data_IF_914833429540
#
_entry.id   IF_914833429540
#
_cell.length_a   1.000
_cell.length_b   1.000
_cell.length_c   1.000
_cell.angle_alpha   90.00
_cell.angle_beta   90.00
_cell.angle_gamma   90.00
#
_symmetry.space_group_name_H-M   'P 1'
#
loop_
_entity.id
_entity.type
_entity.pdbx_description
1 polymer ?
#
# COMPACT_ATOMS: atom_id res chain seq x y z
N UNK A 1 -4.59 3.96 8.90
CA UNK A 1 -5.69 3.19 8.40
C UNK A 1 -4.75 1.97 8.50
N UNK A 2 -5.42 0.88 9.17
CA UNK A 2 -4.51 -0.78 8.94
C UNK A 2 -6.10 -1.63 7.88
N UNK A 3 -5.35 -1.85 7.08
CA UNK A 3 -6.12 -2.92 6.90
C UNK A 3 -5.59 -4.42 6.43
N UNK A 4 -6.90 -5.28 6.93
CA UNK A 4 -6.70 -6.89 7.56
C UNK A 4 -7.25 -7.68 6.24
N UNK A 5 -6.50 -7.61 5.64
CA UNK A 5 -6.99 -8.85 4.28
C UNK A 5 -6.05 -9.98 4.23
N UNK A 6 -6.44 -10.88 4.18
CA UNK A 6 -6.15 -12.53 4.61
C UNK A 6 -5.66 -12.77 5.75
N UNK A 7 -6.22 -12.33 6.96
CA UNK A 7 -6.14 -12.56 8.35
C UNK A 7 -5.91 -13.70 8.46
N UNK A 8 -6.52 -15.05 7.94
CA UNK A 8 -6.34 -16.50 8.51
C UNK A 8 -5.17 -16.45 7.68
N UNK A 9 -4.67 -16.32 6.74
CA UNK A 9 -3.58 -16.81 6.06
C UNK A 9 -2.12 -16.33 6.55
N UNK A 10 -2.21 -14.51 7.48
CA UNK A 10 -1.66 -14.29 8.14
C UNK A 10 -1.20 -14.95 9.54
N UNK A 11 -1.99 -14.94 10.30
CA UNK A 11 -1.75 -15.76 11.62
C UNK A 11 -1.51 -17.08 11.13
N UNK A 12 -1.43 -18.02 10.19
CA UNK A 12 -1.10 -19.31 9.37
C UNK A 12 0.72 -18.85 9.85
N UNK A 13 0.78 -18.08 8.54
CA UNK A 13 2.53 -17.47 8.45
C UNK A 13 2.88 -16.98 9.70
N UNK A 14 2.77 -16.40 10.87
CA UNK A 14 3.23 -16.12 11.73
C UNK A 14 3.16 -17.10 12.98
N UNK A 15 2.26 -17.68 13.00
CA UNK A 15 2.38 -19.30 13.62
C UNK A 15 3.10 -20.49 13.44
N UNK A 16 3.06 -20.89 12.33
CA UNK A 16 3.41 -21.87 11.94
C UNK A 16 4.93 -22.13 10.88
N UNK A 17 4.67 -20.91 10.09
CA UNK A 17 5.60 -20.48 9.30
C UNK A 17 6.80 -19.66 10.39
N UNK A 18 6.84 -19.52 11.63
CA UNK A 18 7.35 -18.34 12.69
C UNK A 18 7.70 -17.30 12.50
N UNK A 19 6.97 -16.43 11.00
CA UNK A 19 7.44 -15.03 10.60
C UNK A 19 6.81 -14.30 10.73
N UNK A 20 7.48 -14.47 12.43
CA UNK A 20 7.83 -13.19 13.92
C UNK A 20 8.51 -11.66 13.55
N UNK A 21 8.78 -11.07 12.51
CA UNK A 21 9.90 -10.42 12.04
C UNK A 21 8.75 -8.90 11.89
N UNK A 22 9.08 -8.27 12.87
CA UNK A 22 8.40 -6.88 12.66
C UNK A 22 7.38 -6.54 13.62
N UNK A 23 6.75 -7.91 14.01
CA UNK A 23 5.28 -8.48 14.84
C UNK A 23 5.48 -8.16 16.53
N UNK A 24 5.18 -6.94 16.97
CA UNK A 24 4.98 -6.63 18.45
C UNK A 24 4.92 -8.02 19.85
N UNK A 25 5.23 -7.96 20.56
CA UNK A 25 4.81 -9.11 21.59
C UNK A 25 2.94 -9.48 21.84
N UNK A 26 2.78 -7.87 22.00
CA UNK A 26 1.08 -8.57 22.25
C UNK A 26 0.21 -8.29 20.65
N UNK A 27 0.73 -8.29 19.99
CA UNK A 27 0.48 -8.81 18.43
C UNK A 27 0.01 -10.21 18.11
N UNK A 28 1.92 -10.51 18.53
CA UNK A 28 1.75 -11.65 18.40
C UNK A 28 1.45 -12.89 19.37
N UNK A 29 0.99 -12.38 21.14
CA UNK A 29 -0.12 -13.22 21.58
C UNK A 29 -1.53 -13.09 21.13
N UNK A 30 -2.08 -12.42 21.01
CA UNK A 30 -3.46 -12.27 20.21
C UNK A 30 -2.80 -13.07 18.92
N UNK A 31 -2.49 -12.86 18.22
CA UNK A 31 -2.28 -13.82 17.04
C UNK A 31 -2.32 -15.14 17.35
N UNK A 32 -1.78 -15.96 18.26
CA UNK A 32 -1.74 -17.07 19.16
C UNK A 32 -2.99 -17.72 19.62
N UNK A 33 -3.53 -16.28 20.19
CA UNK A 33 -4.69 -16.88 21.21
C UNK A 33 -5.93 -16.65 19.83
N UNK A 34 -5.94 -16.37 19.12
CA UNK A 34 -6.92 -16.88 17.82
C UNK A 34 -6.57 -17.75 17.11
N UNK A 35 -4.98 -18.20 16.66
CA UNK A 35 -4.90 -19.51 15.91
C UNK A 35 -5.02 -20.54 16.82
N UNK A 36 -4.91 -20.64 17.97
CA UNK A 36 -5.35 -22.03 19.41
C UNK A 36 -6.52 -21.86 19.95
N UNK A 37 -7.46 -21.14 19.62
CA UNK A 37 -8.72 -21.00 19.96
C UNK A 37 -10.20 -21.41 18.79
N UNK A 38 -9.40 -20.88 17.58
CA UNK A 38 -9.91 -21.30 16.85
C UNK A 38 -9.62 -22.27 15.20
N UNK A 39 -8.44 -21.68 15.00
CA UNK A 39 -8.14 -22.32 13.84
C UNK A 39 -7.29 -23.41 13.49
N UNK A 40 -6.69 -23.88 14.75
CA UNK A 40 -6.36 -25.08 15.15
C UNK A 40 -6.29 -25.35 16.74
N UNK A 41 -7.67 -25.48 17.02
CA UNK A 41 -8.26 -25.19 18.60
C UNK A 41 -7.72 -26.66 19.55
N UNK A 42 -7.08 -26.28 20.93
CA UNK A 42 -6.60 -26.76 21.70
C UNK A 42 -7.74 -26.88 22.61
N UNK A 43 -7.46 -27.89 23.44
CA UNK A 43 -7.97 -28.08 25.11
C UNK A 43 -7.97 -26.54 25.80
N UNK A 44 -8.68 -26.36 26.13
CA UNK A 44 -8.99 -24.94 26.40
C UNK A 44 -8.10 -24.31 28.13
N UNK A 45 -7.99 -25.18 28.62
CA UNK A 45 -7.09 -25.41 29.52
C UNK A 45 -5.45 -25.40 29.28
N UNK A 46 -4.99 -25.76 27.62
CA UNK A 46 -3.69 -26.03 27.47
C UNK A 46 -3.76 -24.51 26.53
N UNK A 47 -4.64 -23.49 25.87
CA UNK A 47 -4.60 -22.29 25.01
C UNK A 47 -3.40 -21.65 25.86
N UNK A 48 -3.43 -21.61 27.05
CA UNK A 48 -2.32 -20.29 28.07
C UNK A 48 -1.10 -21.03 27.33
N UNK A 49 -1.13 -22.08 27.80
CA UNK A 49 0.56 -22.62 28.05
C UNK A 49 1.02 -23.14 26.64
N UNK A 50 0.05 -23.06 25.47
CA UNK A 50 0.46 -23.32 23.80
C UNK A 50 0.80 -21.64 23.54
N UNK A 51 0.07 -20.73 23.77
CA UNK A 51 0.47 -19.08 23.80
C UNK A 51 1.72 -19.44 24.33
N UNK A 52 2.31 -19.51 25.61
CA UNK A 52 3.45 -19.38 26.20
C UNK A 52 4.34 -19.43 25.84
N UNK A 53 4.27 -21.19 25.04
CA UNK A 53 5.31 -22.00 24.63
C UNK A 53 5.70 -21.27 23.13
N UNK A 54 4.79 -21.15 22.21
CA UNK A 54 4.74 -20.48 21.36
C UNK A 54 5.80 -18.85 21.63
N UNK A 55 5.58 -18.10 22.47
CA UNK A 55 6.40 -16.60 22.74
C UNK A 55 7.58 -17.19 23.47
N UNK A 56 7.75 -18.15 24.01
CA UNK A 56 8.94 -18.30 24.43
C UNK A 56 10.41 -18.90 23.35
N UNK A 57 9.69 -19.38 22.22
CA UNK A 57 10.34 -19.94 21.26
C UNK A 57 10.98 -18.56 20.26
N UNK A 58 9.96 -18.15 20.41
CA UNK A 58 10.03 -17.01 18.95
C UNK A 58 10.62 -14.91 19.49
N UNK A 59 10.55 -14.84 20.83
CA UNK A 59 11.13 -13.70 21.55
C UNK A 59 11.98 -14.28 22.76
N UNK A 60 12.90 -13.32 22.55
CA UNK A 60 14.25 -13.66 23.38
C UNK A 60 14.01 -12.96 24.66
N UNK A 61 14.09 -13.25 25.55
CA UNK A 61 13.62 -13.25 27.11
C UNK A 61 12.33 -12.86 27.44
N UNK A 62 11.73 -13.46 26.83
CA UNK A 62 9.77 -13.05 27.29
C UNK A 62 9.54 -13.76 28.46
N UNK A 63 9.20 -13.03 29.09
CA UNK A 63 8.81 -13.74 30.77
C UNK A 63 7.40 -13.53 30.89
N UNK A 64 6.60 -14.49 30.82
CA UNK A 64 4.81 -14.52 30.49
C UNK A 64 4.26 -13.91 31.73
N UNK A 65 5.03 -13.84 32.88
CA UNK A 65 4.76 -13.49 34.43
C UNK A 65 3.97 -12.43 34.03
N UNK A 66 4.86 -11.35 33.30
CA UNK A 66 4.19 -9.96 33.21
C UNK A 66 3.53 -9.50 31.81
N UNK A 67 2.76 -10.62 31.52
CA UNK A 67 1.64 -10.97 30.16
C UNK A 67 0.09 -11.86 30.53
N UNK A 68 0.35 -12.48 31.95
CA UNK A 68 -0.44 -13.50 32.29
C UNK A 68 -2.52 -12.52 32.44
N UNK A 69 -2.44 -11.01 32.18
CA UNK A 69 -3.40 -10.55 32.01
C UNK A 69 -3.59 -10.28 30.84
N UNK A 70 -2.80 -10.03 30.06
CA UNK A 70 -2.88 -9.73 28.41
C UNK A 70 -3.25 -11.15 28.03
N UNK A 71 -2.54 -11.83 28.01
CA UNK A 71 -2.82 -13.21 27.42
C UNK A 71 -4.50 -14.17 27.61
N UNK A 72 -4.94 -14.22 28.88
CA UNK A 72 -5.76 -14.38 29.24
C UNK A 72 -7.25 -13.33 29.03
N UNK A 73 -6.56 -12.31 28.79
CA UNK A 73 -7.58 -10.99 28.41
C UNK A 73 -8.05 -11.81 26.75
N UNK A 74 -6.99 -11.67 25.66
CA UNK A 74 -6.97 -12.07 24.13
C UNK A 74 -7.32 -13.49 24.21
N UNK A 75 -7.16 -14.75 25.33
CA UNK A 75 -7.73 -15.90 25.18
C UNK A 75 -9.38 -15.93 25.28
N UNK A 76 -9.88 -14.86 26.35
CA UNK A 76 -11.19 -14.70 26.36
C UNK A 76 -11.89 -14.07 25.16
N UNK A 77 -10.95 -12.76 24.62
CA UNK A 77 -11.70 -12.51 23.44
C UNK A 77 -11.53 -13.14 22.03
N UNK A 78 -10.65 -13.83 22.24
CA UNK A 78 -10.49 -14.32 20.79
C UNK A 78 -11.51 -16.16 20.58
N UNK A 79 -12.03 -15.99 21.59
CA UNK A 79 -13.10 -17.22 21.41
C UNK A 79 -14.36 -16.35 20.94
N UNK A 80 -14.15 -15.06 20.95
CA UNK A 80 -15.53 -14.07 20.18
C UNK A 80 -15.43 -13.69 19.25
N UNK A 81 -13.69 -14.17 18.93
CA UNK A 81 -13.37 -12.81 17.98
C UNK A 81 -14.13 -13.84 16.78
N UNK A 82 -14.97 -12.91 15.24
CA UNK A 82 -14.43 -13.26 14.25
C UNK A 82 -13.54 -12.88 13.16
N UNK A 83 -13.02 -13.99 12.88
CA UNK A 83 -11.79 -14.00 11.61
C UNK A 83 -12.22 -13.22 10.78
N UNK A 84 -11.40 -12.07 10.07
CA UNK A 84 -12.01 -11.28 8.76
C UNK A 84 -11.36 -12.52 7.55
N UNK A 85 -11.68 -12.98 6.69
CA UNK A 85 -11.23 -13.32 5.81
C UNK A 85 -12.11 -12.10 4.35
N UNK A 86 -10.95 -10.99 4.02
CA UNK A 86 -11.43 -10.10 3.07
C UNK A 86 -10.18 -10.77 2.09
N UNK A 87 -10.16 -11.51 1.16
CA UNK A 87 -9.77 -11.74 -0.09
C UNK A 87 -9.81 -10.24 -1.05
N UNK A 88 -10.45 -10.06 -1.20
CA UNK A 88 -10.65 -9.07 -2.47
C UNK A 88 -11.79 -7.92 -2.47
N UNK A 89 -11.58 -6.57 -2.98
CA UNK A 89 -13.13 -6.04 -3.00
C UNK A 89 -13.24 -5.49 -4.55
N UNK A 90 -14.63 -5.52 -4.98
CA UNK A 90 -15.10 -5.72 -6.17
C UNK A 90 -15.55 -4.31 -6.46
N UNK A 91 -15.02 -3.59 -7.51
CA UNK A 91 -15.56 -2.43 -7.81
C UNK A 91 -16.40 -2.60 -9.13
N UNK A 92 -17.99 -2.55 -9.06
CA UNK A 92 -18.56 -2.42 -10.31
C UNK A 92 -18.60 -1.24 -11.71
N UNK A 93 -18.70 -1.79 -12.75
CA UNK A 93 -18.61 -0.87 -14.10
C UNK A 93 -19.73 0.65 -13.91
N UNK A 94 -20.80 0.50 -12.96
CA UNK A 94 -21.75 2.12 -12.48
C UNK A 94 -20.67 2.59 -11.70
N UNK A 95 -20.23 1.91 -10.60
CA UNK A 95 -19.45 2.81 -9.72
C UNK A 95 -18.14 3.18 -10.50
N UNK A 96 -17.45 3.05 -10.78
CA UNK A 96 -17.07 3.38 -11.85
C UNK A 96 -17.03 4.43 -12.84
N UNK A 97 -17.85 4.47 -13.05
CA UNK A 97 -18.76 5.55 -14.26
C UNK A 97 -19.13 6.41 -13.85
N UNK A 98 -19.57 6.46 -12.39
CA UNK A 98 -20.31 7.20 -12.01
C UNK A 98 -18.83 8.40 -11.32
N UNK A 99 -17.95 7.67 -10.76
CA UNK A 99 -16.33 8.67 -10.13
C UNK A 99 -15.98 9.32 -12.22
N UNK A 100 -16.05 8.33 -13.02
CA UNK A 100 -15.60 8.78 -13.62
C UNK A 100 -16.27 10.17 -14.76
N UNK A 101 -17.09 10.48 -14.10
CA UNK A 101 -18.58 11.68 -14.47
C UNK A 101 -17.94 12.87 -13.88
N UNK A 102 -16.94 12.28 -12.72
CA UNK A 102 -16.81 13.74 -11.72
C UNK A 102 -15.41 14.63 -13.06
N UNK A 103 -15.46 15.32 -13.36
CA UNK A 103 -14.65 16.34 -14.39
C UNK A 103 -13.04 16.59 -13.85
N UNK A 104 -12.81 16.76 -12.31
CA UNK A 104 -11.59 16.87 -11.84
C UNK A 104 -10.86 15.22 -11.09
N UNK A 105 -9.95 15.06 -11.85
CA UNK A 105 -8.87 13.92 -11.54
C UNK A 105 -8.76 13.63 -10.12
N UNK A 106 -8.42 14.77 -9.26
CA UNK A 106 -8.24 14.70 -7.80
C UNK A 106 -9.53 14.40 -7.10
N UNK A 107 -10.97 15.03 -7.74
CA UNK A 107 -12.48 14.53 -7.29
C UNK A 107 -12.48 13.00 -7.62
N UNK A 108 -12.39 12.46 -8.92
CA UNK A 108 -12.21 11.03 -8.77
C UNK A 108 -11.41 10.12 -8.02
N UNK A 109 -10.27 10.76 -7.50
CA UNK A 109 -9.02 9.90 -6.72
C UNK A 109 -9.51 9.98 -5.44
N UNK A 110 -10.66 11.26 -5.04
CA UNK A 110 -11.13 10.62 -3.52
C UNK A 110 -12.21 10.14 -3.68
N UNK A 111 -13.10 9.89 -4.20
CA UNK A 111 -14.37 9.04 -4.57
C UNK A 111 -14.10 7.47 -4.82
N UNK A 112 -13.31 7.83 -5.49
CA UNK A 112 -12.52 6.14 -5.45
C UNK A 112 -11.78 5.72 -4.08
N UNK A 113 -11.19 6.50 -3.79
CA UNK A 113 -11.09 5.80 -2.18
C UNK A 113 -12.06 5.54 -0.91
N UNK A 114 -13.27 6.52 -1.55
CA UNK A 114 -14.14 6.75 -0.40
C UNK A 114 -15.03 5.23 -1.15
N UNK A 115 -15.36 5.24 -2.34
CA UNK A 115 -15.82 4.13 -2.36
C UNK A 115 -15.32 2.55 -1.55
N UNK A 116 -13.63 2.48 -1.87
CA UNK A 116 -12.76 1.19 -1.78
C UNK A 116 -12.86 1.18 -0.23
N UNK A 117 -12.79 2.07 0.55
CA UNK A 117 -12.80 2.15 2.00
C UNK A 117 -14.42 1.79 2.75
N UNK A 118 -15.60 2.21 1.37
CA UNK A 118 -16.80 1.51 2.43
C UNK A 118 -17.10 0.10 2.29
N UNK A 119 -16.82 -0.31 0.97
CA UNK A 119 -16.71 -1.82 0.10
C UNK A 119 -15.65 -2.16 1.57
N UNK A 120 -14.43 -2.15 1.44
CA UNK A 120 -13.61 -2.62 2.32
C UNK A 120 -14.39 -2.97 4.01
N UNK A 121 -15.06 -2.07 3.99
CA UNK A 121 -15.40 -2.01 5.88
C UNK A 121 -16.71 -3.19 5.49
N UNK A 122 -17.52 -2.78 4.24
CA UNK A 122 -18.82 -4.14 4.05
C UNK A 122 -18.05 -5.36 4.35
N UNK A 123 -16.89 -5.84 3.42
CA UNK A 123 -16.79 -6.55 3.39
C UNK A 123 -15.70 -7.55 4.34
N UNK A 124 -15.11 -6.49 5.64
CA UNK A 124 -14.77 -7.30 6.45
C UNK A 124 -15.77 -6.94 7.88
N UNK A 125 -16.80 -6.37 7.97
CA UNK A 125 -17.75 -6.15 8.64
C UNK A 125 -19.08 -7.10 8.64
N UNK A 126 -19.12 -8.22 7.33
CA UNK A 126 -20.20 -8.08 7.11
C UNK A 126 -21.67 -7.83 6.71
N UNK A 127 -21.40 -6.19 6.19
CA UNK A 127 -22.66 -5.52 6.92
C UNK A 127 -22.61 -4.74 5.25
N UNK A 128 -23.58 -3.92 4.86
CA UNK A 128 -24.42 -3.13 4.09
C UNK A 128 -24.57 -2.11 4.23
N UNK A 129 -24.09 -1.38 5.22
CA UNK A 129 -24.41 -0.09 5.22
C UNK A 129 -23.51 1.15 4.73
N UNK A 130 -22.36 0.70 3.93
CA UNK A 130 -21.93 1.76 3.42
C UNK A 130 -20.97 2.76 4.22
N UNK A 131 -20.93 2.22 5.46
CA UNK A 131 -20.30 3.26 6.42
C UNK A 131 -18.43 2.79 7.03
N UNK A 132 -17.85 3.71 6.78
CA UNK A 132 -16.48 3.39 7.22
C UNK A 132 -15.94 5.00 8.13
N UNK A 133 -14.55 4.15 8.64
CA UNK A 133 -14.08 5.27 9.58
C UNK A 133 -12.53 5.61 9.27
N UNK A 134 -12.64 6.97 8.62
CA UNK A 134 -11.06 7.85 8.36
C UNK A 134 -11.91 8.86 8.58
N UNK A 135 -10.58 9.44 8.66
CA UNK A 135 -10.14 10.99 8.69
C UNK A 135 -9.95 11.72 7.52
N UNK A 136 -10.67 12.96 6.84
CA UNK A 136 -10.43 13.35 6.14
C UNK A 136 -8.78 13.19 5.43
N UNK A 137 -7.83 13.67 6.35
CA UNK A 137 -6.30 13.82 6.41
C UNK A 137 -5.97 12.14 5.37
N UNK A 138 -6.65 11.47 5.80
CA UNK A 138 -6.10 9.67 5.46
C UNK A 138 -6.96 9.52 4.19
N UNK A 139 -8.11 10.17 4.16
CA UNK A 139 -8.45 9.64 2.61
C UNK A 139 -7.94 10.56 1.69
N UNK A 140 -7.48 11.97 1.76
CA UNK A 140 -6.41 12.78 0.57
C UNK A 140 -4.95 12.04 0.70
N UNK A 141 -4.42 11.32 1.78
CA UNK A 141 -3.77 10.51 1.80
C UNK A 141 -3.50 9.15 0.70
N UNK A 142 -4.31 8.55 0.96
CA UNK A 142 -4.68 7.24 -0.02
C UNK A 142 -4.55 7.77 -1.31
N UNK A 143 -5.40 8.72 -1.56
CA UNK A 143 -5.98 9.29 -3.10
C UNK A 143 -4.95 9.86 -3.86
N UNK A 144 -3.52 10.11 -2.41
CA UNK A 144 -2.16 11.13 -3.44
C UNK A 144 -2.78 12.55 -3.71
N UNK A 145 -3.65 12.90 -2.88
CA UNK A 145 -3.99 14.39 -3.79
C UNK A 145 -3.86 15.51 -2.42
N UNK A 146 -2.66 16.35 -2.82
CA UNK A 146 -2.12 17.47 -2.12
C UNK A 146 -3.16 18.86 -2.34
N UNK A 147 -3.91 18.96 -1.12
CA UNK A 147 -4.61 20.28 -1.08
C UNK A 147 -4.13 20.89 0.41
N UNK A 148 -4.01 22.54 0.31
CA UNK A 148 -3.63 23.01 0.89
C UNK A 148 -4.90 23.02 2.48
N UNK A 149 -3.82 22.85 3.84
CA UNK A 149 -4.80 22.65 4.85
C UNK A 149 -5.95 23.53 5.27
N UNK A 150 -5.79 24.05 5.16
CA UNK A 150 -6.92 25.76 5.36
C UNK A 150 -8.00 25.29 4.08
N UNK A 151 -7.55 24.51 2.96
CA UNK A 151 -8.54 24.64 1.89
C UNK A 151 -9.60 23.51 1.96
N UNK A 152 -8.68 22.18 2.81
CA UNK A 152 -9.01 21.10 2.45
C UNK A 152 -10.62 20.75 2.86
N UNK A 153 -11.03 21.39 4.12
CA UNK A 153 -12.81 21.43 3.98
C UNK A 153 -14.20 22.11 3.06
N UNK A 154 -13.43 22.98 2.49
CA UNK A 154 -14.09 23.42 1.61
C UNK A 154 -13.87 22.36 0.18
N UNK A 155 -12.25 22.04 -0.23
CA UNK A 155 -12.31 21.17 -1.30
C UNK A 155 -13.26 19.84 -1.22
N UNK A 156 -13.13 19.48 0.00
CA UNK A 156 -13.61 17.76 0.56
C UNK A 156 -15.60 18.11 0.39
N UNK A 157 -15.81 19.45 0.99
CA UNK A 157 -17.42 19.89 0.44
C UNK A 157 -18.11 18.91 -0.68
N UNK A 158 -16.97 18.74 -1.84
CA UNK A 158 -17.41 18.36 -2.95
C UNK A 158 -18.37 16.91 -3.25
N UNK A 159 -17.55 16.35 -1.88
CA UNK A 159 -18.18 14.57 -1.71
C UNK A 159 -19.77 14.81 -1.19
N UNK A 160 -20.45 15.81 -0.69
CA UNK A 160 -21.30 16.06 -0.33
C UNK A 160 -22.21 16.50 -1.46
N UNK A 161 -21.48 17.52 -1.98
CA UNK A 161 -23.08 17.69 -2.90
C UNK A 161 -22.87 17.37 -4.87
N UNK A 162 -21.96 16.57 -5.06
CA UNK A 162 -21.99 15.44 -5.94
C UNK A 162 -22.37 13.74 -5.73
N UNK A 163 -23.43 13.91 -4.44
CA UNK A 163 -23.48 12.66 -3.60
C UNK A 163 -22.73 11.81 -3.91
N UNK A 164 -21.83 11.92 -3.33
CA UNK A 164 -20.28 10.48 -2.95
C UNK A 164 -20.38 10.09 -1.55
N UNK A 165 -20.83 11.08 -0.77
CA UNK A 165 -21.28 10.68 0.76
C UNK A 165 -22.76 11.32 0.73
N UNK A 166 -23.34 10.24 2.19
CA UNK A 166 -24.55 11.22 2.44
C UNK A 166 -24.13 11.87 4.09
N UNK A 167 -24.95 12.63 4.21
CA UNK A 167 -25.18 13.50 5.07
C UNK A 167 -25.29 12.30 6.45
N UNK A 168 -24.24 12.71 7.53
CA UNK A 168 -24.91 11.76 8.62
C UNK A 168 -24.91 12.67 9.68
N UNK A 169 -26.03 12.86 10.51
CA UNK A 169 -26.51 13.46 11.56
C UNK A 169 -25.95 13.01 13.33
N UNK A 170 -25.54 11.18 12.98
CA UNK A 170 -24.83 11.21 14.19
C UNK A 170 -23.43 12.11 14.77
N UNK A 171 -23.76 12.82 15.32
CA UNK A 171 -22.50 13.63 16.80
C UNK A 171 -21.74 12.66 16.95
N UNK A 172 -20.45 12.48 16.68
CA UNK A 172 -19.26 12.08 17.53
C UNK A 172 -18.59 10.99 16.84
N UNK A 173 -18.43 10.83 15.58
CA UNK A 173 -17.01 10.10 15.19
C UNK A 173 -16.96 10.11 13.75
N UNK A 174 -15.90 10.13 13.21
CA UNK A 174 -15.32 10.29 12.01
C UNK A 174 -15.86 9.14 10.59
N UNK A 175 -16.84 8.94 10.93
CA UNK A 175 -17.92 7.80 10.10
C UNK A 175 -18.96 8.42 9.16
N UNK A 176 -18.11 7.92 7.88
CA UNK A 176 -18.41 8.36 6.93
C UNK A 176 -19.17 7.10 6.05
N UNK A 177 -20.66 7.80 5.39
CA UNK A 177 -21.37 7.09 4.59
C UNK A 177 -21.43 7.24 3.20
N UNK A 178 -21.02 5.90 2.29
CA UNK A 178 -20.52 6.56 0.77
C UNK A 178 -22.46 6.37 0.46
N UNK A 179 -22.19 6.79 -1.09
CA UNK A 179 -24.22 6.96 -1.14
C UNK A 179 -24.12 6.70 -2.26
N UNK A 180 -23.30 5.40 -2.88
CA UNK A 180 -23.07 5.36 -4.56
C UNK A 180 -22.60 3.88 -4.72
N UNK A 181 -22.80 3.22 -3.81
CA UNK A 181 -22.07 1.61 -3.39
C UNK A 181 -22.94 0.73 -4.33
N UNK A 182 -22.79 -0.06 -4.87
CA UNK A 182 -23.39 -1.09 -5.41
C UNK A 182 -23.66 -2.27 -4.73
N UNK A 183 -24.76 -3.00 -4.62
CA UNK A 183 -24.97 -4.18 -3.73
C UNK A 183 -25.36 -5.00 -4.64
N UNK A 184 -25.62 -4.68 -5.81
CA UNK A 184 -26.04 -5.76 -7.11
C UNK A 184 -25.00 -6.70 -7.24
N UNK A 185 -25.46 -7.85 -7.83
CA UNK A 185 -24.67 -8.80 -9.24
C UNK A 185 -24.57 -7.50 -10.34
N UNK A 186 -23.65 -6.99 -10.37
CA UNK A 186 -23.35 -7.00 -11.60
C UNK A 186 -21.99 -6.51 -12.47
N UNK A 187 -21.41 -6.29 -13.43
CA UNK A 187 -20.47 -5.79 -14.20
C UNK A 187 -19.07 -5.89 -13.28
N UNK A 188 -18.18 -6.55 -12.78
CA UNK A 188 -16.99 -6.25 -12.16
C UNK A 188 -15.97 -5.30 -13.30
N UNK A 189 -16.18 -3.94 -12.93
CA UNK A 189 -14.73 -3.46 -13.05
C UNK A 189 -13.00 -3.49 -13.16
N UNK A 190 -13.06 -3.87 -11.58
CA UNK A 190 -12.07 -3.20 -11.14
C UNK A 190 -11.96 -4.56 -9.87
N UNK A 191 -11.45 -5.37 -9.76
CA UNK A 191 -11.06 -6.21 -8.60
C UNK A 191 -9.68 -5.57 -7.70
N UNK A 192 -9.82 -5.27 -6.31
CA UNK A 192 -8.96 -4.75 -5.66
C UNK A 192 -8.41 -5.82 -4.47
N UNK A 193 -7.36 -5.76 -3.62
CA UNK A 193 -6.12 -6.34 -3.78
C UNK A 193 -6.02 -6.00 -2.27
N UNK A 194 -5.03 -6.59 -1.18
CA UNK A 194 -4.03 -5.48 0.15
C UNK A 194 -3.11 -4.68 -0.75
N UNK A 195 -2.44 -5.29 -1.51
CA UNK A 195 -1.65 -3.99 -1.97
C UNK A 195 -2.29 -3.00 -3.00
N UNK A 196 -3.21 -3.22 -3.71
CA UNK A 196 -3.92 -2.18 -3.73
C UNK A 196 -4.62 -1.01 -3.06
N UNK A 197 -5.05 -1.20 -1.84
CA UNK A 197 -5.35 -0.14 -0.78
C UNK A 197 -4.07 0.05 0.10
N UNK A 198 -3.17 -0.79 -0.44
CA UNK A 198 -1.81 0.39 0.27
C UNK A 198 -1.50 2.03 -0.96
N UNK A 199 -2.19 1.29 -2.22
CA UNK A 199 -1.51 2.14 -3.25
C UNK A 199 -2.98 2.77 -3.98
N UNK A 200 -4.40 2.96 -3.35
CA UNK A 200 -5.76 3.09 -4.17
C UNK A 200 -5.54 3.92 -4.86
N UNK A 201 -5.04 5.12 -4.93
CA UNK A 201 -4.61 6.27 -6.28
C UNK A 201 -3.80 5.64 -7.36
N UNK A 202 -2.98 4.97 -7.45
CA UNK A 202 -2.41 3.83 -8.32
C UNK A 202 -2.94 3.13 -9.23
N UNK A 203 -3.47 1.92 -8.18
CA UNK A 203 -4.61 1.29 -8.89
C UNK A 203 -5.75 1.92 -9.77
N UNK A 204 -6.22 3.25 -9.07
CA UNK A 204 -7.26 3.59 -10.02
C UNK A 204 -6.59 4.38 -11.02
N UNK A 205 -5.99 4.88 -11.01
CA UNK A 205 -4.98 5.65 -12.42
C UNK A 205 -4.78 4.29 -13.52
N UNK A 206 -4.12 3.65 -13.08
CA UNK A 206 -4.00 2.46 -13.74
C UNK A 206 -4.88 1.49 -14.83
N UNK A 207 -6.20 1.77 -13.66
CA UNK A 207 -7.32 1.26 -14.57
C UNK A 207 -7.53 2.34 -15.45
N UNK A 208 -7.94 3.30 -15.38
CA UNK A 208 -8.18 4.53 -15.81
C UNK A 208 -7.38 5.25 -17.71
N UNK A 209 -5.76 4.87 -17.22
CA UNK A 209 -4.92 5.50 -18.35
C UNK A 209 -4.04 4.43 -18.42
N UNK A 210 -3.79 3.15 -17.48
CA UNK A 210 -2.49 2.54 -18.01
C UNK A 210 -1.31 2.94 -17.10
N UNK A 211 -0.11 2.75 -17.32
CA UNK A 211 1.36 2.73 -17.08
C UNK A 211 1.64 2.51 -15.57
N UNK A 212 1.01 2.07 -14.71
CA UNK A 212 1.39 1.80 -13.89
C UNK A 212 1.46 0.13 -13.48
N UNK A 213 2.79 -0.44 -12.79
CA UNK A 213 2.78 -1.77 -12.48
C UNK A 213 2.92 -1.89 -11.00
N UNK A 214 2.79 -3.69 -10.86
CA UNK A 214 3.06 -3.74 -9.70
C UNK A 214 4.67 -4.43 -9.65
N UNK A 215 5.40 -3.44 -8.68
CA UNK A 215 7.15 -4.31 -8.13
C UNK A 215 6.64 -5.82 -7.94
N UNK A 216 7.65 -6.67 -8.36
CA UNK A 216 7.75 -7.76 -8.31
C UNK A 216 8.08 -8.73 -6.86
N UNK A 217 8.85 -7.71 -6.53
CA UNK A 217 8.99 -7.88 -4.71
C UNK A 217 8.27 -7.86 -3.68
N UNK A 218 7.94 -6.17 -3.80
CA UNK A 218 7.19 -5.62 -2.83
C UNK A 218 5.82 -5.66 -3.10
N UNK A 219 5.35 -5.95 -4.58
CA UNK A 219 3.76 -5.32 -4.50
C UNK A 219 3.18 -4.52 -5.14
N UNK A 220 3.84 -3.62 -4.48
CA UNK A 220 3.06 -2.07 -4.42
C UNK A 220 3.41 -1.47 -5.67
N UNK A 221 2.29 -0.60 -6.00
CA UNK A 221 2.30 0.36 -7.55
C UNK A 221 3.41 0.75 -7.49
N UNK A 222 3.79 1.21 -8.93
CA UNK A 222 4.44 2.30 -9.47
C UNK A 222 4.77 2.85 -11.36
N UNK A 223 4.77 3.99 -11.21
CA UNK A 223 4.36 4.52 -12.13
C UNK A 223 6.02 4.30 -13.45
N UNK A 224 5.42 2.56 -14.13
CA UNK A 224 6.52 2.06 -15.06
C UNK A 224 7.14 3.34 -15.90
N UNK A 225 8.55 3.50 -15.94
CA UNK A 225 8.71 4.37 -17.48
C UNK A 225 9.03 3.31 -18.60
N UNK A 226 8.98 1.94 -18.40
CA UNK A 226 8.96 1.19 -20.04
C UNK A 226 8.38 0.31 -19.98
N UNK A 227 7.82 -0.71 -20.71
CA UNK A 227 6.84 -1.88 -20.64
C UNK A 227 7.88 -2.52 -20.37
N UNK A 228 9.30 -3.09 -20.12
CA UNK A 228 10.08 -3.86 -19.39
C UNK A 228 10.31 -3.33 -18.03
N UNK A 229 9.75 -2.04 -17.26
CA UNK A 229 9.72 -2.25 -16.16
C UNK A 229 9.07 -3.17 -15.10
N UNK A 230 9.70 -3.72 -14.17
CA UNK A 230 9.37 -4.80 -13.13
C UNK A 230 9.98 -4.63 -11.64
N UNK A 231 10.13 -3.34 -11.60
CA UNK A 231 10.55 -3.34 -9.94
C UNK A 231 10.35 -2.04 -10.04
N UNK A 232 10.27 -1.09 -8.75
CA UNK A 232 9.81 0.05 -7.99
C UNK A 232 11.29 0.50 -8.11
N UNK A 233 11.44 1.76 -7.71
CA UNK A 233 13.00 2.55 -7.81
C UNK A 233 13.36 2.28 -6.49
N UNK A 234 13.33 1.50 -5.49
CA UNK A 234 14.01 0.95 -4.19
C UNK A 234 14.36 -0.42 -4.60
N UNK A 235 13.66 -0.90 -5.63
CA UNK A 235 13.89 -2.82 -5.56
C UNK A 235 14.79 -2.64 -7.06
N UNK A 236 14.52 -1.75 -7.83
CA UNK A 236 15.22 -1.22 -8.85
C UNK A 236 17.15 -1.17 -9.10
N UNK A 237 17.18 -0.55 -7.81
CA UNK A 237 18.77 -0.19 -7.27
C UNK A 237 19.13 -1.88 -6.70
N UNK A 238 18.65 -2.52 -5.87
CA UNK A 238 18.92 -3.72 -5.45
C UNK A 238 19.04 -4.96 -7.02
N UNK A 239 18.47 -4.62 -7.61
CA UNK A 239 18.46 -5.72 -9.07
C UNK A 239 19.90 -4.98 -9.64
N UNK A 240 19.99 -4.54 -9.90
CA UNK A 240 21.10 -3.75 -10.69
C UNK A 240 22.44 -3.66 -10.14
N UNK A 241 22.64 -3.81 -9.03
CA UNK A 241 23.76 -4.53 -7.86
C UNK A 241 24.27 -6.14 -7.92
N UNK A 242 23.02 -6.23 -7.90
CA UNK A 242 23.18 -8.28 -8.11
C UNK A 242 23.97 -8.29 -9.35
N UNK A 243 23.84 -8.24 -9.93
CA UNK A 243 24.05 -8.02 -12.02
C UNK A 243 25.30 -7.05 -11.96
N UNK A 244 26.02 -6.98 -11.19
CA UNK A 244 27.11 -5.85 -11.80
C UNK A 244 28.21 -6.59 -11.74
N UNK A 245 29.14 -6.27 -12.40
CA UNK A 245 31.04 -6.69 -12.71
C UNK A 245 31.57 -5.58 -12.79
N UNK A 246 32.99 -5.79 -11.82
CA UNK A 246 33.68 -4.86 -12.01
C UNK A 246 34.29 -4.72 -13.36
N UNK A 247 34.00 -3.77 -13.48
CA UNK A 247 35.30 -3.20 -15.16
C UNK A 247 36.15 -1.87 -14.80
N UNK A 248 36.94 -1.20 -15.49
CA UNK A 248 37.94 -0.36 -15.22
C UNK A 248 37.11 0.86 -16.18
N UNK A 249 37.39 1.95 -15.97
CA UNK A 249 37.19 2.91 -16.50
C UNK A 249 37.93 3.55 -17.46
N UNK A 250 37.56 3.59 -18.72
CA UNK A 250 38.11 4.03 -19.93
C UNK A 250 39.08 5.19 -19.68
N UNK A 251 38.53 6.66 -18.92
CA UNK A 251 39.04 7.63 -18.94
C UNK A 251 40.16 7.96 -17.88
N UNK A 252 39.73 6.92 -16.46
CA UNK A 252 40.70 7.02 -15.51
C UNK A 252 41.19 5.78 -14.84
N UNK A 253 41.46 5.02 -15.55
CA UNK A 253 41.77 3.45 -15.05
C UNK A 253 40.95 2.99 -13.89
N UNK A 254 39.83 3.77 -12.93
CA UNK A 254 39.32 3.43 -11.98
C UNK A 254 38.87 1.88 -11.89
N UNK A 255 38.62 1.01 -11.21
CA UNK A 255 37.55 0.33 -11.20
C UNK A 255 36.44 0.47 -10.69
N UNK A 256 35.53 0.25 -11.08
CA UNK A 256 34.24 0.49 -10.27
C UNK A 256 33.11 -0.95 -10.97
N UNK A 257 32.26 -0.66 -9.94
CA UNK A 257 30.64 -1.88 -10.59
C UNK A 257 29.89 -1.28 -11.66
N UNK A 258 30.00 -2.01 -12.91
CA UNK A 258 29.01 -1.69 -13.66
C UNK A 258 27.81 -2.83 -14.23
N UNK A 259 26.64 -2.44 -14.74
CA UNK A 259 25.66 -3.78 -15.14
C UNK A 259 26.49 -4.49 -15.87
N UNK A 260 26.37 -5.54 -16.49
CA UNK A 260 26.77 -6.94 -16.82
C UNK A 260 26.33 -6.52 -18.21
N UNK A 261 25.07 -5.83 -18.37
CA UNK A 261 25.13 -5.42 -19.99
C UNK A 261 25.70 -4.00 -20.25
N UNK A 262 26.96 -3.27 -19.51
CA UNK A 262 27.50 -2.47 -19.98
C UNK A 262 29.05 -3.19 -20.65
N UNK A 263 28.80 -4.00 -21.26
CA UNK A 263 30.04 -4.34 -22.08
C UNK A 263 31.20 -3.64 -22.75
N UNK A 264 32.13 -3.14 -22.53
CA UNK A 264 33.39 -2.61 -23.28
C UNK A 264 33.10 -1.16 -23.73
N UNK A 265 32.95 -0.47 -23.16
CA UNK A 265 33.14 0.96 -22.93
C UNK A 265 32.48 1.75 -21.45
N UNK A 266 32.98 1.61 -21.03
CA UNK A 266 32.09 1.98 -19.44
C UNK A 266 32.77 3.02 -18.66
N UNK A 267 32.76 4.11 -18.74
CA UNK A 267 33.17 5.66 -17.48
C UNK A 267 32.78 5.53 -16.19
N UNK A 268 33.27 5.67 -15.01
CA UNK A 268 33.21 5.90 -14.03
C UNK A 268 32.06 7.12 -13.68
N UNK A 269 31.19 7.19 -12.77
CA UNK A 269 30.47 8.49 -12.25
C UNK A 269 30.98 9.76 -12.47
N UNK A 270 32.39 10.02 -12.20
CA UNK A 270 33.00 11.17 -11.84
C UNK A 270 33.29 11.61 -13.37
N UNK A 271 34.08 10.73 -14.12
CA UNK A 271 34.28 10.77 -15.47
C UNK A 271 32.70 11.23 -16.60
N UNK A 272 31.66 10.43 -16.21
CA UNK A 272 31.11 10.71 -17.02
C UNK A 272 29.97 12.23 -16.41
N UNK A 273 29.91 12.65 -15.08
CA UNK A 273 29.87 13.56 -15.05
C UNK A 273 30.67 14.84 -15.36
N UNK A 274 31.92 14.86 -15.29
CA UNK A 274 32.20 15.89 -15.90
C UNK A 274 32.55 15.89 -17.63
N UNK A 275 31.73 14.96 -18.60
CA UNK A 275 31.50 14.81 -19.49
C UNK A 275 30.46 15.76 -20.07
N UNK A 276 29.29 14.78 -18.87
CA UNK A 276 27.69 15.85 -19.12
C UNK A 276 27.93 16.98 -18.29
N UNK A 277 28.83 17.56 -17.96
CA UNK A 277 28.84 18.96 -17.23
C UNK A 277 29.50 19.94 -18.26
N UNK A 278 30.08 19.46 -19.50
CA UNK A 278 30.80 19.96 -20.88
C UNK A 278 29.76 19.93 -21.75
N UNK A 279 29.42 19.17 -22.11
CA UNK A 279 28.07 18.74 -23.10
C UNK A 279 27.15 19.96 -23.10
N UNK A 280 27.30 19.99 -21.28
CA UNK A 280 25.23 20.77 -21.19
C UNK A 280 26.42 22.56 -21.08
N UNK A 281 27.06 22.94 -21.04
CA UNK A 281 27.48 23.82 -21.17
C UNK A 281 28.17 23.98 -22.79
N UNK A 282 28.06 23.56 -23.32
CA UNK A 282 28.24 23.85 -25.09
C UNK A 282 26.85 23.77 -25.92
N UNK A 283 25.98 22.93 -25.15
CA UNK A 283 24.73 22.75 -25.66
C UNK A 283 23.79 24.57 -24.97
N UNK A 284 24.26 24.67 -23.56
CA UNK A 284 24.18 26.52 -23.42
C UNK A 284 24.59 27.18 -24.09
N UNK A 285 25.83 27.13 -24.54
CA UNK A 285 26.61 28.00 -25.62
C UNK A 285 25.36 28.27 -26.90
N UNK A 286 25.15 27.08 -27.03
CA UNK A 286 24.85 26.67 -28.48
C UNK A 286 23.21 27.58 -28.49
N UNK A 287 22.62 27.51 -27.59
CA UNK A 287 20.94 28.11 -27.35
C UNK A 287 21.28 29.43 -27.22
N UNK A 288 22.42 29.78 -26.71
CA UNK A 288 22.26 31.45 -26.26
C UNK A 288 22.82 31.79 -27.43
N UNK A 289 23.33 31.47 -28.64
CA UNK A 289 23.84 32.03 -30.07
C UNK A 289 22.80 31.84 -30.69
N UNK A 290 21.85 31.02 -30.54
CA UNK A 290 20.32 30.70 -31.29
C UNK A 290 19.67 31.85 -31.00
N UNK A 291 19.77 32.40 -29.70
CA UNK A 291 18.92 33.44 -29.57
C UNK A 291 19.27 34.78 -29.54
N UNK A 292 20.73 35.11 -29.82
CA UNK A 292 21.08 36.23 -30.69
C UNK A 292 21.31 36.44 -31.73
N UNK A 293 21.02 35.44 -32.39
CA UNK A 293 20.35 35.36 -34.16
C UNK A 293 19.42 35.76 -34.31
N UNK A 294 18.30 35.34 -33.24
CA UNK A 294 17.12 35.70 -33.68
C UNK A 294 16.56 36.88 -33.19
N UNK A 295 17.18 37.87 -32.42
CA UNK A 295 17.30 39.27 -32.02
C UNK A 295 17.91 39.68 -33.08
#
# INVERSE_FOLDING_TARGET
MRFNFNEKSRIYSIIEDKNVDGIGINQAIWNAAIYYTQLNPVDKKDVFWKIVDFMRENYDGFMYQGYITTINKDINKAYKYRIKDVNTVNITKNEIDKILSLKDIKKQKIAFVILALAKYQNAESQRTNDTFYAKTSEIFKLARVSVPAKDRDLFFGFVYKEGILKQNFSIGYNALTAAFVDHGEKEVALTLDEYDYLELAYAFLNYKNGGYKRCKTCGRWFRAKSNASKYCNVHRQNYEQSDSVEVECIECGKKFLASSLATKTCRCNECQNKINIELNRIASKERMRRYRNQT
#
